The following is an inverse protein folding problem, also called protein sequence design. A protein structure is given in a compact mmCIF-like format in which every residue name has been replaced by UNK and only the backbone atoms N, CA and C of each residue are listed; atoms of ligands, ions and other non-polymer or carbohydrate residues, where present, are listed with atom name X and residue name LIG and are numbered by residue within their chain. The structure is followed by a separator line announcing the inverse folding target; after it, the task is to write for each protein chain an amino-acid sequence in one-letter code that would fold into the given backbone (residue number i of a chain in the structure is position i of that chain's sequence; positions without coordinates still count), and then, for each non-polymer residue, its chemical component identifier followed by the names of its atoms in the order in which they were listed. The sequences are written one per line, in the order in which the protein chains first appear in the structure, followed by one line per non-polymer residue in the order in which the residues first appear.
data_IF_991265655302
#
_entry.id   IF_991265655302
#
_cell.length_a   1.000
_cell.length_b   1.000
_cell.length_c   1.000
_cell.angle_alpha   90.00
_cell.angle_beta   90.00
_cell.angle_gamma   90.00
#
_symmetry.space_group_name_H-M   'P 1'
#
loop_
_entity.id
_entity.type
_entity.pdbx_description
1 polymer ?
#
# COMPACT_ATOMS: atom_id res chain seq x y z
N UNK A 1 7.36 7.01 10.06
CA UNK A 1 7.80 5.87 8.60
C UNK A 1 7.96 6.38 7.52
N UNK A 2 8.74 6.49 6.60
CA UNK A 2 8.83 7.51 5.09
C UNK A 2 9.44 6.59 4.15
N UNK A 3 8.96 6.70 3.01
CA UNK A 3 9.86 6.15 1.67
C UNK A 3 9.44 6.70 0.50
N UNK A 4 10.35 6.63 -0.13
CA UNK A 4 10.73 7.84 -1.48
C UNK A 4 11.26 7.26 -2.74
N UNK A 5 10.55 7.21 -3.77
CA UNK A 5 10.72 6.34 -5.50
C UNK A 5 11.20 8.26 -5.74
N UNK A 6 12.51 8.03 -6.58
CA UNK A 6 13.20 9.42 -7.15
C UNK A 6 13.12 8.78 -8.88
N UNK A 7 12.27 9.16 -9.33
CA UNK A 7 12.17 8.96 -10.85
C UNK A 7 13.41 10.84 -11.87
N UNK A 8 13.36 10.55 -13.01
CA UNK A 8 13.52 11.63 -13.76
C UNK A 8 12.84 12.67 -13.52
N UNK A 9 11.69 12.50 -14.02
CA UNK A 9 11.15 13.82 -14.18
C UNK A 9 9.76 13.96 -12.77
N UNK A 10 9.97 12.84 -12.04
CA UNK A 10 8.78 13.51 -10.42
C UNK A 10 9.66 12.35 -9.27
N UNK A 11 8.88 12.31 -8.46
CA UNK A 11 9.13 11.73 -7.29
C UNK A 11 8.07 11.24 -6.16
N UNK A 12 7.67 9.93 -5.94
CA UNK A 12 6.46 9.71 -4.81
C UNK A 12 7.03 9.60 -3.66
N UNK A 13 6.93 10.05 -2.65
CA UNK A 13 7.07 9.49 -1.14
C UNK A 13 5.64 9.17 -0.30
N UNK A 14 5.86 8.24 0.77
CA UNK A 14 4.61 7.69 1.30
C UNK A 14 5.62 8.10 2.61
N UNK A 15 3.85 8.37 3.51
CA UNK A 15 4.36 9.55 4.93
C UNK A 15 3.45 8.73 5.89
N UNK A 16 4.07 8.48 6.98
CA UNK A 16 3.19 8.47 8.09
C UNK A 16 3.21 9.73 8.93
N UNK A 17 2.45 10.20 9.19
CA UNK A 17 2.60 11.88 9.79
C UNK A 17 1.48 11.43 11.23
N UNK A 18 1.89 12.48 12.04
CA UNK A 18 0.59 12.82 12.94
C UNK A 18 -0.59 14.01 12.47
N UNK A 19 -1.32 13.63 12.69
CA UNK A 19 -2.54 15.30 12.31
C UNK A 19 -3.05 15.68 12.94
N UNK A 20 -3.62 16.93 13.24
CA UNK A 20 -3.86 17.45 14.32
C UNK A 20 -4.52 17.32 15.69
N UNK A 21 -5.31 16.45 15.42
CA UNK A 21 -5.78 15.37 16.25
C UNK A 21 -5.11 14.27 17.26
N UNK A 22 -3.95 14.10 17.31
CA UNK A 22 -2.74 13.53 17.36
C UNK A 22 -2.77 12.16 16.93
N UNK A 23 -4.07 11.67 15.87
CA UNK A 23 -4.11 10.29 15.48
C UNK A 23 -3.09 10.36 14.11
N UNK A 24 -2.40 8.65 13.78
CA UNK A 24 -2.03 8.74 12.63
C UNK A 24 -2.48 9.23 11.39
N UNK A 25 -1.74 9.69 10.43
CA UNK A 25 -2.05 9.57 9.13
C UNK A 25 -1.33 9.36 8.46
N UNK A 26 -1.54 8.49 7.02
CA UNK A 26 -0.52 8.27 5.55
C UNK A 26 -1.54 9.10 5.00
N UNK A 27 -0.24 10.05 4.10
CA UNK A 27 0.06 10.44 3.29
C UNK A 27 0.80 9.84 2.29
N UNK A 28 0.24 9.63 0.56
CA UNK A 28 1.17 9.75 -0.20
C UNK A 28 1.25 10.88 -1.34
N UNK A 29 2.58 11.60 -1.38
CA UNK A 29 2.97 12.88 -1.99
C UNK A 29 3.54 12.73 -3.43
N UNK A 30 3.60 13.39 -4.43
CA UNK A 30 3.95 13.03 -5.80
C UNK A 30 4.23 14.57 -5.89
N UNK A 31 5.56 15.24 -6.59
CA UNK A 31 6.03 16.19 -6.84
C UNK A 31 7.03 15.97 -8.03
N UNK A 32 7.38 16.76 -9.06
CA UNK A 32 7.73 17.23 -10.12
C UNK A 32 9.17 17.55 -10.04
N UNK A 33 10.17 17.10 -10.83
CA UNK A 33 11.57 17.62 -10.55
C UNK A 33 11.53 19.37 -11.50
N UNK A 34 12.58 19.82 -10.69
CA UNK A 34 12.84 21.23 -11.29
C UNK A 34 13.54 21.54 -12.04
N UNK A 35 13.96 20.50 -12.82
CA UNK A 35 15.13 20.38 -14.22
C UNK A 35 16.57 21.04 -13.76
N UNK A 36 17.30 20.67 -14.72
CA UNK A 36 17.70 20.86 -16.24
C UNK A 36 18.29 19.75 -16.48
N UNK A 37 17.88 19.83 -18.21
CA UNK A 37 19.17 18.60 -18.69
C UNK A 37 20.43 19.14 -18.42
N UNK A 38 20.80 18.00 -17.85
CA UNK A 38 22.41 18.07 -17.35
C UNK A 38 22.13 17.44 -16.43
N UNK A 39 23.48 16.30 -15.56
CA UNK A 39 23.64 15.92 -14.09
C UNK A 39 23.63 16.96 -12.79
N UNK A 40 23.13 17.09 -12.38
CA UNK A 40 22.12 17.61 -10.83
C UNK A 40 23.84 17.58 -10.26
N UNK A 41 24.70 18.84 -9.80
CA UNK A 41 25.26 18.95 -9.03
C UNK A 41 24.99 18.49 -7.57
N UNK A 42 25.64 17.90 -7.02
CA UNK A 42 25.89 17.55 -5.62
C UNK A 42 25.23 18.39 -4.40
N UNK A 43 23.78 18.48 -4.03
CA UNK A 43 23.58 19.12 -3.34
C UNK A 43 22.24 20.22 -3.65
N UNK A 44 21.81 20.02 -4.92
CA UNK A 44 20.41 20.62 -5.52
C UNK A 44 19.01 20.21 -5.07
N UNK A 45 17.98 20.56 -4.46
CA UNK A 45 16.82 20.51 -4.51
C UNK A 45 15.95 20.07 -5.80
N UNK A 46 16.29 18.58 -5.88
CA UNK A 46 15.95 17.87 -7.84
C UNK A 46 14.42 17.92 -7.58
N UNK A 47 13.57 18.01 -6.84
CA UNK A 47 12.13 17.83 -6.72
C UNK A 47 11.40 19.14 -6.04
N UNK A 48 10.21 19.39 -6.69
CA UNK A 48 9.38 20.78 -5.77
C UNK A 48 8.62 20.17 -5.11
N UNK A 49 9.02 19.84 -3.52
CA UNK A 49 8.07 19.60 -2.53
C UNK A 49 7.24 20.52 -2.08
N UNK A 50 7.36 21.68 -2.26
CA UNK A 50 7.08 23.04 -1.90
C UNK A 50 6.27 23.63 -2.35
N UNK A 51 6.57 23.68 -4.11
CA UNK A 51 5.30 24.32 -4.23
C UNK A 51 4.01 23.80 -5.15
N UNK A 52 4.51 22.94 -5.93
CA UNK A 52 4.07 22.12 -7.18
C UNK A 52 3.68 20.64 -6.72
N UNK A 53 3.43 20.03 -5.33
CA UNK A 53 3.62 18.73 -4.94
C UNK A 53 2.34 18.63 -4.59
N UNK A 54 1.65 17.43 -5.27
CA UNK A 54 0.72 17.02 -4.71
C UNK A 54 0.61 16.18 -3.80
N UNK A 55 -0.71 15.91 -2.99
CA UNK A 55 -0.74 15.06 -1.53
C UNK A 55 -2.26 14.60 -1.80
N UNK A 56 -2.66 13.42 -1.25
CA UNK A 56 -3.57 12.27 -0.94
C UNK A 56 -3.14 11.91 -0.06
N UNK A 57 -4.51 11.57 1.24
CA UNK A 57 -4.56 11.18 2.66
C UNK A 57 -4.88 9.85 2.28
N UNK A 58 -4.17 8.49 2.69
CA UNK A 58 -5.23 7.34 2.49
C UNK A 58 -5.51 6.60 3.56
N UNK A 59 -6.93 6.08 3.80
CA UNK A 59 -7.35 5.57 5.04
C UNK A 59 -6.71 4.15 4.79
N UNK A 60 -7.00 3.43 6.33
CA UNK A 60 -6.78 1.93 6.21
C UNK A 60 -6.66 0.86 5.35
N UNK A 61 -8.00 1.16 4.84
CA UNK A 61 -8.83 0.39 4.01
C UNK A 61 -8.26 0.69 2.37
N UNK A 62 -7.92 1.63 1.92
CA UNK A 62 -7.15 2.06 0.79
C UNK A 62 -5.48 1.89 0.69
N UNK A 63 -4.75 1.89 2.33
CA UNK A 63 -3.92 1.32 1.63
C UNK A 63 -3.60 0.33 1.95
N UNK A 64 -4.94 -0.69 2.62
CA UNK A 64 -4.84 -2.10 2.50
C UNK A 64 -4.98 -2.64 1.11
N UNK A 65 -5.93 -1.80 0.22
CA UNK A 65 -6.41 -2.10 -1.09
C UNK A 65 -5.06 -1.94 -2.39
N UNK A 66 -4.40 -0.94 -1.60
CA UNK A 66 -3.17 -0.32 -2.54
C UNK A 66 -2.24 -1.49 -2.52
N UNK A 67 -2.20 -2.26 -0.90
CA UNK A 67 -1.08 -3.17 -0.95
C UNK A 67 -1.51 -4.57 -1.96
N UNK A 68 -2.81 -4.81 -1.83
CA UNK A 68 -3.34 -6.23 -2.56
C UNK A 68 -3.02 -5.70 -4.15
N UNK A 69 -3.12 -4.38 -4.76
CA UNK A 69 -2.90 -4.15 -6.22
C UNK A 69 -1.68 -4.25 -6.44
N UNK A 70 -0.66 -4.32 -5.56
CA UNK A 70 0.40 -4.27 -5.75
C UNK A 70 1.49 -5.35 -5.83
N UNK A 71 0.45 -6.67 -5.10
CA UNK A 71 0.61 -7.79 -5.09
C UNK A 71 0.17 -8.44 -6.33
N UNK A 72 -1.06 -8.28 -6.78
CA UNK A 72 -1.75 -8.74 -8.08
C UNK A 72 -0.84 -8.27 -9.38
N UNK A 73 -0.69 -6.95 -9.66
CA UNK A 73 0.17 -6.54 -10.43
C UNK A 73 1.59 -7.20 -10.63
N UNK A 74 2.27 -7.30 -9.80
CA UNK A 74 3.37 -8.07 -9.90
C UNK A 74 2.90 -9.66 -10.52
N UNK A 75 2.07 -9.93 -10.02
CA UNK A 75 2.23 -11.24 -10.27
C UNK A 75 1.18 -11.66 -12.10
N UNK A 76 0.24 -10.83 -11.88
CA UNK A 76 -0.91 -11.20 -13.32
C UNK A 76 -0.64 -10.33 -14.14
N UNK A 77 -0.63 -10.67 -15.46
CA UNK A 77 -0.17 -9.99 -16.42
C UNK A 77 -1.08 -8.80 -17.02
N UNK A 78 -2.59 -9.32 -16.51
CA UNK A 78 -3.85 -8.46 -16.87
C UNK A 78 -4.55 -7.86 -15.43
N UNK A 79 -3.67 -7.08 -14.75
CA UNK A 79 -4.29 -6.98 -13.83
C UNK A 79 -4.94 -5.51 -13.78
N UNK A 80 -6.10 -5.05 -13.65
CA UNK A 80 -6.95 -3.86 -13.49
C UNK A 80 -6.33 -3.20 -12.79
N UNK A 81 -6.40 -1.63 -13.43
CA UNK A 81 -5.68 -0.60 -12.50
C UNK A 81 -6.61 -0.51 -11.36
N UNK A 82 -6.12 0.19 -10.25
CA UNK A 82 -6.83 0.54 -9.20
C UNK A 82 -6.91 2.70 -9.13
N UNK A 83 -7.95 2.89 -9.10
CA UNK A 83 -8.37 4.06 -8.60
C UNK A 83 -9.00 4.19 -7.20
N UNK A 84 -8.19 5.05 -6.51
CA UNK A 84 -8.58 5.81 -5.30
C UNK A 84 -9.19 7.31 -5.27
N UNK A 85 -10.54 7.97 -5.40
CA UNK A 85 -10.56 8.88 -5.86
C UNK A 85 -11.09 9.94 -4.55
N UNK A 86 -10.54 11.11 -4.10
CA UNK A 86 -11.36 11.75 -2.84
C UNK A 86 -11.84 13.21 -3.54
N UNK A 87 -12.92 13.23 -2.81
CA UNK A 87 -13.68 14.76 -2.94
C UNK A 87 -14.21 15.45 -1.88
N UNK A 88 -13.02 16.18 -1.93
CA UNK A 88 -13.26 17.42 -0.45
C UNK A 88 -14.78 17.65 -0.77
N UNK A 89 -15.64 18.00 -1.50
CA UNK A 89 -16.69 18.40 -1.70
C UNK A 89 -18.17 18.34 -1.29
N UNK A 90 -17.57 16.45 -0.85
CA UNK A 90 -18.45 15.72 -0.37
C UNK A 90 -19.05 15.71 0.95
N UNK A 91 -17.54 16.54 1.58
CA UNK A 91 -17.53 16.74 3.20
C UNK A 91 -17.67 17.98 3.36
N UNK A 92 -18.34 19.20 2.73
CA UNK A 92 -18.26 20.38 2.81
C UNK A 92 -16.64 21.13 3.09
N UNK A 93 -16.05 20.80 2.31
CA UNK A 93 -14.47 20.93 2.81
C UNK A 93 -14.02 21.82 1.05
N UNK A 94 -12.92 22.68 1.48
CA UNK A 94 -12.35 23.45 0.26
C UNK A 94 -11.42 22.73 -0.08
N UNK A 95 -11.19 22.55 -1.80
CA UNK A 95 -9.73 21.97 -2.37
C UNK A 95 -10.35 20.88 -3.95
N UNK A 96 -9.78 20.89 -4.17
CA UNK A 96 -10.15 19.89 -5.89
C UNK A 96 -10.37 18.36 -5.81
N UNK A 97 -10.71 17.93 -6.52
CA UNK A 97 -10.76 16.15 -6.44
C UNK A 97 -9.62 15.88 -6.91
N UNK A 98 -9.03 14.79 -6.03
CA UNK A 98 -7.66 14.00 -6.38
C UNK A 98 -8.14 12.70 -6.32
N UNK A 99 -7.12 12.19 -7.66
CA UNK A 99 -6.91 10.56 -7.56
C UNK A 99 -6.09 9.60 -7.68
N UNK A 100 -6.18 8.92 -7.04
CA UNK A 100 -4.44 7.87 -7.18
C UNK A 100 -4.80 6.83 -7.86
N UNK A 101 -4.05 6.76 -8.86
CA UNK A 101 -4.00 5.36 -10.17
C UNK A 101 -2.62 4.78 -9.69
N UNK A 102 -2.90 3.71 -9.44
CA UNK A 102 -2.26 2.23 -9.77
C UNK A 102 -2.42 1.57 -11.17
N UNK A 103 -1.76 1.47 -11.85
CA UNK A 103 -1.86 0.81 -13.24
C UNK A 103 -0.68 -0.16 -13.47
N UNK A 104 -0.76 -1.40 -14.14
CA UNK A 104 0.20 -1.61 -15.08
C UNK A 104 0.96 -1.67 -16.08
N UNK A 105 1.47 -1.05 -16.94
CA UNK A 105 2.15 -0.66 -18.07
C UNK A 105 1.76 -2.01 -19.27
N UNK A 106 0.27 -1.48 -19.84
CA UNK A 106 0.05 -1.98 -20.61
C UNK A 106 1.01 -2.07 -21.90
N UNK A 107 1.21 -3.24 -22.69
CA UNK A 107 2.00 -3.93 -23.67
C UNK A 107 1.37 -4.01 -24.63
N UNK A 108 -0.10 -3.61 -24.52
CA UNK A 108 -0.97 -3.95 -25.78
C UNK A 108 -0.35 -3.37 -27.22
N UNK A 109 -0.06 -2.91 -27.72
CA UNK A 109 0.89 -2.03 -28.54
C UNK A 109 2.12 -1.98 -29.09
N UNK A 110 2.79 -2.55 -28.03
CA UNK A 110 4.46 -2.42 -28.18
C UNK A 110 5.30 -3.71 -28.65
N UNK A 111 5.84 -4.33 -29.83
CA UNK A 111 6.64 -4.74 -30.44
C UNK A 111 8.50 -4.80 -29.49
N UNK A 112 7.94 -4.02 -28.31
CA UNK A 112 9.29 -3.80 -27.49
C UNK A 112 9.18 -4.98 -26.48
N UNK A 113 10.32 -5.47 -25.92
CA UNK A 113 10.35 -6.47 -24.86
C UNK A 113 10.85 -5.60 -23.37
N UNK A 114 9.44 -4.11 -23.40
CA UNK A 114 10.33 -3.90 -22.29
C UNK A 114 10.01 -4.37 -21.05
N UNK A 115 10.75 -4.33 -20.58
CA UNK A 115 10.90 -5.04 -18.64
C UNK A 115 9.48 -4.42 -17.52
N UNK A 116 8.90 -5.32 -17.05
CA UNK A 116 8.01 -5.11 -16.19
C UNK A 116 7.96 -3.77 -15.48
N UNK A 117 7.15 -3.19 -16.30
CA UNK A 117 7.15 -1.42 -15.11
C UNK A 117 5.83 -1.11 -15.02
N UNK A 118 5.35 -0.47 -13.78
CA UNK A 118 3.71 -0.11 -13.58
C UNK A 118 3.77 1.81 -13.53
N UNK A 119 2.78 2.36 -12.78
CA UNK A 119 2.56 3.41 -12.80
C UNK A 119 2.02 4.08 -11.74
N UNK A 120 2.60 5.30 -10.93
CA UNK A 120 1.68 5.11 -9.81
C UNK A 120 1.42 6.83 -9.90
N UNK A 121 0.53 7.32 -10.34
CA UNK A 121 -0.14 8.81 -10.90
C UNK A 121 -1.03 8.94 -9.81
N UNK A 122 -0.75 10.32 -9.48
CA UNK A 122 -1.61 11.16 -8.62
C UNK A 122 -2.23 12.30 -9.49
N UNK A 123 -3.09 12.74 -9.44
CA UNK A 123 -4.20 14.16 -10.39
C UNK A 123 -4.41 14.50 -9.16
N UNK A 124 -4.87 16.07 -9.95
CA UNK A 124 -6.04 16.56 -9.09
C UNK A 124 -7.00 17.09 -10.59
N UNK A 125 -8.19 16.90 -10.17
CA UNK A 125 -8.94 17.75 -11.01
C UNK A 125 -9.84 18.88 -10.89
N UNK A 126 -9.92 19.58 -12.10
CA UNK A 126 -10.38 21.18 -11.87
C UNK A 126 -11.92 21.17 -12.41
N UNK A 127 -13.24 20.65 -11.80
CA UNK A 127 -14.14 20.46 -12.45
C UNK A 127 -14.03 19.32 -14.00
N UNK A 128 -14.22 19.45 -15.19
CA UNK A 128 -14.29 18.35 -16.14
C UNK A 128 -12.76 18.41 -16.32
N UNK A 129 -11.95 19.38 -16.09
CA UNK A 129 -10.03 19.48 -16.98
C UNK A 129 -9.47 18.68 -15.47
N UNK A 130 -8.12 17.99 -16.58
CA UNK A 130 -7.36 17.25 -15.45
C UNK A 130 -6.46 18.85 -15.16
N UNK A 131 -6.09 18.79 -14.22
CA UNK A 131 -4.85 19.96 -13.21
C UNK A 131 -4.19 19.46 -13.00
N UNK A 132 -3.29 19.42 -12.22
CA UNK A 132 -1.93 18.64 -12.08
C UNK A 132 -1.90 17.37 -12.21
N UNK A 133 -0.81 16.69 -13.08
CA UNK A 133 -0.75 15.19 -12.70
C UNK A 133 0.55 14.85 -12.52
N UNK A 134 1.13 13.98 -11.67
CA UNK A 134 2.58 13.44 -11.81
C UNK A 134 2.55 12.11 -11.85
N UNK A 135 3.16 11.54 -12.51
CA UNK A 135 3.19 9.79 -12.59
C UNK A 135 4.33 9.55 -12.55
N UNK A 136 4.75 8.61 -11.64
CA UNK A 136 6.14 7.53 -11.08
C UNK A 136 6.01 6.13 -11.63
N UNK A 137 6.67 6.06 -12.60
CA UNK A 137 7.24 4.67 -12.99
C UNK A 137 7.92 3.49 -11.81
N UNK A 138 7.10 2.94 -11.63
CA UNK A 138 7.22 1.56 -10.50
C UNK A 138 8.25 0.52 -11.49
N UNK A 139 8.92 0.13 -10.57
CA UNK A 139 9.74 -1.26 -10.77
C UNK A 139 8.32 -2.56 -10.15
N UNK A 140 9.35 -3.54 -10.49
CA UNK A 140 8.76 -4.87 -9.61
C UNK A 140 9.18 -4.95 -7.96
N UNK A 141 10.56 -3.93 -7.99
CA UNK A 141 10.57 -4.00 -6.79
C UNK A 141 9.86 -3.05 -5.85
N UNK A 142 9.50 -1.61 -6.49
CA UNK A 142 8.77 -0.75 -5.73
C UNK A 142 7.58 -0.86 -5.31
N UNK A 143 6.79 -1.95 -6.29
CA UNK A 143 5.78 -2.51 -5.63
C UNK A 143 5.59 -3.77 -4.56
N UNK A 144 6.88 -4.43 -4.27
CA UNK A 144 7.22 -4.82 -3.28
C UNK A 144 6.81 -4.62 -2.07
N UNK A 145 8.20 -2.97 -2.27
CA UNK A 145 8.42 -2.26 -1.19
C UNK A 145 6.95 -1.23 -0.52
N UNK A 146 6.09 -0.84 -1.76
CA UNK A 146 4.85 -0.24 -1.73
C UNK A 146 4.10 -1.22 -0.56
N UNK A 147 3.93 -2.36 -1.55
CA UNK A 147 2.73 -3.55 -0.90
C UNK A 147 3.20 -3.70 0.77
N UNK A 148 4.61 -3.89 1.41
CA UNK A 148 4.80 -4.21 2.72
C UNK A 148 4.93 -2.63 3.37
N UNK A 149 5.08 -1.45 2.67
CA UNK A 149 4.83 -0.26 3.52
C UNK A 149 3.88 -0.32 3.75
N UNK A 150 2.41 0.04 2.64
CA UNK A 150 1.32 0.13 2.88
C UNK A 150 0.59 -0.62 4.17
N UNK A 151 0.67 -2.00 3.82
CA UNK A 151 0.31 -3.18 4.76
C UNK A 151 0.45 -2.63 5.76
N UNK A 152 1.89 -2.23 6.77
CA UNK A 152 2.64 -1.79 7.65
C UNK A 152 1.61 -0.25 8.34
N UNK A 153 1.68 0.25 7.59
CA UNK A 153 1.14 1.73 7.22
C UNK A 153 -0.68 1.65 8.23
N UNK A 154 -1.16 0.90 7.09
CA UNK A 154 -2.28 0.36 7.58
C UNK A 154 -2.72 -0.45 9.10
N UNK A 155 -1.88 -1.19 9.46
CA UNK A 155 -1.46 -2.09 10.62
C UNK A 155 -1.73 -1.35 11.61
N UNK A 156 -0.29 -0.09 11.36
CA UNK A 156 -0.35 1.29 12.66
C UNK A 156 -1.19 1.88 13.23
N UNK A 157 -1.75 2.40 11.54
CA UNK A 157 -2.81 3.41 12.07
C UNK A 157 -4.51 2.62 12.74
N UNK A 158 -4.17 1.15 12.72
CA UNK A 158 -5.51 0.62 12.95
C UNK A 158 -4.99 0.14 14.68
N UNK A 159 -3.88 0.18 14.60
CA UNK A 159 -3.26 -0.18 16.29
C UNK A 159 -3.28 -1.54 16.65
N UNK A 160 -3.21 -2.51 15.61
CA UNK A 160 -3.13 -4.28 15.66
C UNK A 160 -1.77 -4.11 15.83
N UNK A 161 -0.78 -3.33 15.82
CA UNK A 161 0.65 -3.21 15.80
C UNK A 161 0.82 -2.91 17.40
N UNK A 162 0.20 -2.29 18.33
CA UNK A 162 0.23 -1.93 19.48
C UNK A 162 1.08 -2.43 20.03
N UNK A 163 2.34 -2.04 20.81
CA UNK A 163 3.15 -2.86 21.75
C UNK A 163 2.65 -3.08 23.13
N UNK A 164 1.41 -2.08 23.35
CA UNK A 164 0.63 -1.65 24.76
C UNK A 164 -0.61 -2.40 24.77
N UNK A 165 -1.16 -3.21 23.72
CA UNK A 165 -1.91 -4.21 23.89
C UNK A 165 -1.44 -5.63 25.03
N UNK A 166 -2.10 -5.55 25.93
CA UNK A 166 -2.03 -6.09 27.01
C UNK A 166 -2.28 -7.68 26.59
N UNK A 167 -0.94 -8.06 26.09
CA UNK A 167 -0.62 -9.69 26.17
C UNK A 167 -1.81 -9.87 27.16
N UNK A 168 -2.68 -11.17 26.61
CA UNK A 168 -3.39 -11.93 27.26
C UNK A 168 -2.59 -12.99 27.87
N UNK A 169 -2.04 -12.93 29.17
CA UNK A 169 -1.84 -14.11 30.32
C UNK A 169 -2.62 -14.68 30.10
N UNK A 170 -3.19 -16.09 28.92
CA UNK A 170 -3.50 -17.03 28.96
C UNK A 170 -3.03 -17.69 30.50
N UNK A 171 -3.50 -16.96 31.94
CA UNK A 171 -3.33 -17.34 32.98
C UNK A 171 -4.12 -19.27 32.71
N UNK A 172 -3.08 -19.77 32.95
CA UNK A 172 -3.64 -21.64 33.26
C UNK A 172 -4.78 -21.36 33.56
N UNK A 173 -5.15 -20.70 34.63
CA UNK A 173 -6.63 -20.49 35.07
C UNK A 173 -8.19 -20.43 33.97
N UNK A 174 -7.68 -20.38 32.92
CA UNK A 174 -8.91 -20.36 31.81
C UNK A 174 -8.47 -21.84 31.24
N UNK A 175 -8.18 -22.97 31.41
CA UNK A 175 -8.20 -23.84 31.71
C UNK A 175 -9.30 -24.95 32.34
N UNK A 176 -9.94 -24.14 33.31
CA UNK A 176 -10.83 -25.19 34.57
C UNK A 176 -12.01 -24.87 34.08
N UNK A 177 -12.65 -24.36 33.15
CA UNK A 177 -14.09 -23.93 32.61
C UNK A 177 -14.43 -24.44 31.93
N UNK A 178 -13.86 -25.47 31.07
CA UNK A 178 -13.83 -26.58 29.53
C UNK A 178 -13.68 -27.80 30.16
N UNK A 179 -13.47 -28.03 31.55
CA UNK A 179 -13.48 -29.55 32.16
C UNK A 179 -15.15 -30.37 32.15
N UNK A 180 -15.90 -29.90 31.40
CA UNK A 180 -17.24 -31.18 31.13
C UNK A 180 -17.54 -31.12 29.43
N UNK A 181 -16.32 -31.53 28.96
CA UNK A 181 -16.63 -32.27 27.70
C UNK A 181 -15.90 -33.73 27.47
N UNK A 182 -16.68 -34.63 27.91
CA UNK A 182 -16.07 -36.06 27.76
C UNK A 182 -14.85 -36.43 26.94
N UNK A 183 -14.33 -36.82 28.39
CA UNK A 183 -12.88 -37.86 28.12
C UNK A 183 -13.43 -39.06 26.40
N UNK A 184 -12.47 -38.63 25.68
CA UNK A 184 -12.30 -39.96 24.29
C UNK A 184 -11.97 -40.95 24.78
N UNK A 185 -12.25 -42.05 25.55
CA UNK A 185 -11.48 -43.45 25.82
C UNK A 185 -10.51 -44.03 24.67
N UNK A 186 -9.76 -44.14 25.31
CA UNK A 186 -8.51 -44.62 24.70
C UNK A 186 -9.03 -46.08 23.44
N UNK A 187 -9.13 -45.95 22.57
CA UNK A 187 -9.18 -47.22 21.71
C UNK A 187 -7.99 -46.94 21.02
N UNK A 188 -6.96 -47.85 21.04
CA UNK A 188 -5.88 -47.87 20.04
C UNK A 188 -6.67 -49.36 19.27
N UNK A 189 -6.65 -49.15 18.29
CA UNK A 189 -6.65 -50.42 17.42
C UNK A 189 -5.43 -51.24 17.05
N UNK A 190 -4.42 -51.75 17.85
CA UNK A 190 -3.85 -52.47 16.66
C UNK A 190 -4.09 -52.84 15.69
N UNK A 191 -2.99 -52.23 14.51
CA UNK A 191 -3.03 -52.42 13.24
C UNK A 191 -2.78 -53.72 12.99
N UNK A 192 -2.87 -54.91 13.07
CA UNK A 192 -1.75 -55.93 12.63
C UNK A 192 -1.77 -55.80 11.24
N UNK A 193 -0.64 -56.37 11.10
CA UNK A 193 0.50 -56.23 9.48
C UNK A 193 -0.57 -56.92 8.90
N UNK A 194 -1.21 -57.73 8.55
CA UNK A 194 -1.85 -58.58 7.74
C UNK A 194 -2.83 -58.10 6.90
N UNK A 195 -3.62 -57.29 6.90
CA UNK A 195 -4.59 -56.03 6.42
C UNK A 195 -3.96 -55.25 5.10
N UNK A 196 -2.39 -55.60 4.27
CA UNK A 196 -2.48 -55.03 3.18
C UNK A 196 -2.32 -56.38 1.96
N UNK A 197 -3.63 -55.81 1.34
CA UNK A 197 -3.58 -56.64 0.26
C UNK A 197 -2.21 -55.89 -0.82
N UNK A 198 -1.97 -56.61 -1.84
CA UNK A 198 -1.04 -55.93 -3.10
C UNK A 198 -1.64 -55.84 -4.33
#
# INVERSE_FOLDING_TARGET
MEYHIYRTKTATRFRLVTATDGKPLALVEAAPSLGKQGQPQKGEKRYDWENSKLSLSLSPEELFALAAKCEEIRFFKNAEPLSLYHDPQKANREGNPKELILAPYSTADQKVKMKFMAYLTLREKNGQKTGAQHSTILTRTDLYIIQRLTTHMAMFIKEWLNPQMPQRKITKDQQAETDEFTQPESMEPEIEESDIPF
#
